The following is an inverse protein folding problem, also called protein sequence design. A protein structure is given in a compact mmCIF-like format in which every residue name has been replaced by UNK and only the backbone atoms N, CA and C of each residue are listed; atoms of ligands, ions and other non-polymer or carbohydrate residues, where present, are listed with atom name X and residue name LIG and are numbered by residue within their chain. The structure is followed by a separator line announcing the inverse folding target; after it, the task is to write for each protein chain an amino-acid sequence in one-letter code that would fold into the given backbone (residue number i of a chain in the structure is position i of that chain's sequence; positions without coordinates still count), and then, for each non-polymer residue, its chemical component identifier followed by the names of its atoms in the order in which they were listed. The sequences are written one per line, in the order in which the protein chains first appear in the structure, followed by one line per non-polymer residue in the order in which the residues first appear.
data_IF_914972347786
#
_entry.id   IF_914972347786
#
_cell.length_a   1.000
_cell.length_b   1.000
_cell.length_c   1.000
_cell.angle_alpha   90.00
_cell.angle_beta   90.00
_cell.angle_gamma   90.00
#
_symmetry.space_group_name_H-M   'P 1'
#
loop_
_entity.id
_entity.type
_entity.pdbx_description
1 polymer ?
#
# COMPACT_ATOMS: atom_id res chain seq x y z
N UNK A 1 17.04 13.59 14.05
CA UNK A 1 16.89 14.81 15.13
C UNK A 1 17.88 15.26 15.59
N UNK A 2 18.03 16.91 15.33
CA UNK A 2 18.98 17.30 16.23
C UNK A 2 19.26 18.18 17.69
N UNK A 3 19.96 17.35 18.12
CA UNK A 3 20.68 17.73 19.86
C UNK A 3 21.09 19.01 20.08
N UNK A 4 21.30 18.69 20.95
CA UNK A 4 21.30 20.20 21.43
C UNK A 4 22.54 20.43 21.67
N UNK A 5 24.07 19.28 21.77
CA UNK A 5 25.24 19.37 21.50
C UNK A 5 25.93 18.84 20.11
N UNK A 6 25.03 19.52 19.09
CA UNK A 6 24.86 19.87 17.51
C UNK A 6 25.22 18.27 17.17
N UNK A 7 25.12 17.53 18.14
CA UNK A 7 24.88 15.86 17.11
C UNK A 7 23.50 15.74 16.19
N UNK A 8 23.61 15.10 15.37
CA UNK A 8 22.52 14.80 14.62
C UNK A 8 21.92 13.22 13.78
N UNK A 9 20.92 13.27 14.53
CA UNK A 9 20.74 11.56 13.97
C UNK A 9 20.10 11.45 12.41
N UNK A 10 21.19 10.97 11.77
CA UNK A 10 19.96 10.84 10.13
C UNK A 10 19.69 9.67 9.95
N UNK A 11 18.46 9.21 9.73
CA UNK A 11 18.40 7.72 9.24
C UNK A 11 17.53 7.59 7.81
N UNK A 12 18.06 6.54 7.28
CA UNK A 12 17.62 6.80 5.44
C UNK A 12 16.34 5.80 5.76
N UNK A 13 15.37 6.61 5.34
CA UNK A 13 13.68 5.62 5.31
C UNK A 13 14.06 4.87 3.70
N UNK A 14 13.52 3.89 3.28
CA UNK A 14 13.04 3.20 2.31
C UNK A 14 12.20 4.10 1.27
N UNK A 15 12.62 4.04 -0.09
CA UNK A 15 11.92 4.94 -1.10
C UNK A 15 10.10 4.97 -0.68
N UNK A 16 9.59 5.81 -0.92
CA UNK A 16 7.73 6.28 -0.93
C UNK A 16 7.59 4.58 -2.00
N UNK A 17 6.35 4.07 -1.49
CA UNK A 17 5.66 3.17 -2.17
C UNK A 17 5.45 2.93 -3.48
N UNK A 18 5.25 4.09 -3.93
CA UNK A 18 4.54 4.87 -5.12
C UNK A 18 5.72 4.52 -6.09
N UNK A 19 6.92 5.21 -5.96
CA UNK A 19 7.93 4.97 -6.51
C UNK A 19 8.89 3.58 -6.76
N UNK A 20 8.52 2.74 -5.96
CA UNK A 20 9.06 1.28 -6.45
C UNK A 20 7.86 0.86 -7.20
N UNK A 21 6.08 0.80 -6.69
CA UNK A 21 4.99 0.36 -7.75
C UNK A 21 5.52 0.99 -9.49
N UNK A 22 6.09 2.24 -9.32
CA UNK A 22 6.74 2.74 -10.55
C UNK A 22 7.59 2.08 -11.39
N UNK A 23 8.67 1.81 -10.63
CA UNK A 23 10.26 1.32 -11.00
C UNK A 23 9.61 -0.37 -11.42
N UNK A 24 8.59 -1.06 -10.57
CA UNK A 24 7.82 -2.18 -10.70
C UNK A 24 7.08 -2.69 -12.38
N UNK A 25 6.48 -1.64 -12.65
CA UNK A 25 5.32 -1.33 -13.64
C UNK A 25 5.78 -1.02 -15.12
N UNK A 26 7.08 -0.08 -14.68
CA UNK A 26 7.73 0.66 -15.67
C UNK A 26 7.41 1.84 -16.49
N UNK A 27 6.62 2.47 -15.60
CA UNK A 27 6.33 3.33 -15.51
C UNK A 27 6.57 4.66 -15.26
N UNK A 28 6.70 6.12 -15.97
CA UNK A 28 7.25 7.15 -15.33
C UNK A 28 6.06 8.17 -14.19
N UNK A 29 5.24 8.18 -14.49
CA UNK A 29 3.69 8.72 -13.80
C UNK A 29 2.43 8.00 -13.28
N UNK A 30 2.04 8.06 -12.38
CA UNK A 30 0.48 7.44 -12.15
C UNK A 30 -0.58 8.10 -13.29
N UNK A 31 -1.67 7.44 -12.91
CA UNK A 31 -2.68 7.73 -13.52
C UNK A 31 -3.36 9.73 -13.11
N UNK A 32 -3.54 10.18 -14.45
CA UNK A 32 -3.78 11.89 -14.22
C UNK A 32 -5.42 11.45 -13.72
N UNK A 33 -6.04 10.59 -13.67
CA UNK A 33 -7.59 10.78 -13.53
C UNK A 33 -7.65 9.74 -12.38
N UNK A 34 -6.35 9.80 -11.45
CA UNK A 34 -6.24 8.38 -10.91
C UNK A 34 -7.41 6.83 -10.76
N UNK A 35 -7.89 6.66 -9.83
CA UNK A 35 -8.56 5.18 -10.34
C UNK A 35 -8.89 5.18 -11.78
N UNK A 36 -10.05 5.74 -11.83
CA UNK A 36 -10.40 5.60 -13.35
C UNK A 36 -9.49 5.48 -14.65
N UNK A 37 -8.34 5.62 -14.76
CA UNK A 37 -7.15 5.35 -15.68
C UNK A 37 -6.52 4.54 -15.40
N UNK A 38 -6.21 3.41 -16.02
CA UNK A 38 -5.47 2.17 -16.26
C UNK A 38 -3.72 2.82 -16.77
N UNK A 39 -2.68 3.00 -16.13
CA UNK A 39 -1.72 2.96 -16.58
C UNK A 39 -0.79 2.19 -16.27
N UNK A 40 -0.91 0.76 -15.96
CA UNK A 40 0.38 0.11 -15.91
C UNK A 40 -0.04 -0.95 -14.87
N UNK A 41 0.33 -2.64 -14.93
CA UNK A 41 0.07 -3.56 -14.30
C UNK A 41 1.37 -4.22 -13.49
N UNK A 42 0.95 -4.64 -12.23
CA UNK A 42 2.40 -5.54 -11.54
C UNK A 42 1.69 -6.96 -11.13
N UNK A 43 2.73 -7.66 -11.36
CA UNK A 43 2.38 -9.16 -10.82
C UNK A 43 2.19 -9.11 -9.23
N UNK A 44 1.30 -10.23 -8.43
CA UNK A 44 1.47 -10.50 -7.34
C UNK A 44 2.82 -10.80 -6.44
N UNK A 45 3.86 -11.50 -7.19
CA UNK A 45 5.00 -11.62 -6.87
C UNK A 45 6.08 -10.22 -6.52
N UNK A 46 5.36 -9.13 -7.66
CA UNK A 46 6.35 -7.89 -7.46
C UNK A 46 5.63 -7.48 -6.30
N UNK A 47 4.73 -7.21 -6.40
CA UNK A 47 3.96 -6.44 -5.04
C UNK A 47 4.19 -6.91 -3.75
N UNK A 48 4.43 -8.12 -3.73
CA UNK A 48 5.10 -9.21 -2.39
C UNK A 48 5.97 -8.69 -1.95
N UNK A 49 7.22 -8.54 -2.97
CA UNK A 49 8.78 -8.10 -2.79
C UNK A 49 8.31 -6.63 -2.76
N UNK A 50 7.59 -5.50 -3.01
CA UNK A 50 7.35 -4.25 -2.81
C UNK A 50 7.22 -4.19 -1.18
N UNK A 51 5.90 -5.26 -0.66
CA UNK A 51 5.76 -5.23 0.25
C UNK A 51 6.55 -5.19 1.61
N UNK A 52 7.22 -6.68 1.38
CA UNK A 52 8.78 -6.71 2.24
C UNK A 52 9.73 -5.80 2.12
N UNK A 53 10.08 -5.30 0.85
CA UNK A 53 10.83 -4.03 1.27
C UNK A 53 10.68 -2.64 1.88
N UNK A 54 9.27 -2.71 1.63
CA UNK A 54 8.57 -1.74 2.57
C UNK A 54 8.14 -1.73 3.83
N UNK A 55 7.77 -3.18 4.01
CA UNK A 55 7.89 -3.79 5.80
C UNK A 55 8.07 -3.08 7.36
N UNK A 56 9.27 -2.85 6.98
CA UNK A 56 9.63 -2.04 8.24
C UNK A 56 9.62 -0.82 8.46
N UNK A 57 8.53 -0.31 7.30
CA UNK A 57 8.28 1.63 6.98
C UNK A 57 7.33 1.25 7.36
N UNK A 58 6.34 0.04 7.21
CA UNK A 58 4.85 0.15 7.63
C UNK A 58 4.69 0.07 8.56
N UNK A 59 2.87 0.40 9.06
CA UNK A 59 2.42 -0.24 10.49
C UNK A 59 1.84 -1.35 9.75
N UNK A 60 2.45 -2.05 9.68
CA UNK A 60 1.95 -3.64 9.25
C UNK A 60 2.67 -4.98 10.07
N UNK A 61 2.39 -5.87 11.04
CA UNK A 61 2.99 -6.52 11.45
C UNK A 61 3.24 -8.49 10.37
N UNK A 62 2.51 -8.47 9.40
CA UNK A 62 2.07 -9.58 8.49
C UNK A 62 2.46 -8.87 7.25
N UNK A 63 3.37 -9.94 6.41
CA UNK A 63 3.27 -9.07 4.78
C UNK A 63 2.13 -9.01 3.88
N UNK A 64 1.03 -10.12 4.15
CA UNK A 64 -0.19 -9.73 3.38
C UNK A 64 -1.22 -8.36 3.64
N UNK A 65 -1.38 -8.04 5.56
CA UNK A 65 -1.25 -6.58 5.71
C UNK A 65 -0.59 -5.75 4.64
N UNK A 66 1.14 -6.09 4.71
CA UNK A 66 1.97 -5.03 3.74
C UNK A 66 1.44 -4.67 2.33
N UNK A 67 0.64 -5.81 1.95
CA UNK A 67 0.45 -6.29 0.41
C UNK A 67 -0.86 -5.51 0.15
N UNK A 68 -1.55 -5.63 1.47
CA UNK A 68 -2.48 -5.04 1.19
C UNK A 68 -2.45 -3.43 0.84
N UNK A 69 -1.78 -2.64 1.84
CA UNK A 69 -1.76 -1.53 2.20
C UNK A 69 -0.81 -0.70 0.59
N UNK A 70 0.50 -1.55 0.29
CA UNK A 70 0.77 -1.04 -1.33
C UNK A 70 -0.02 -0.96 -2.14
N UNK A 71 -1.13 -2.47 -2.39
CA UNK A 71 -1.96 -2.39 -3.36
C UNK A 71 -3.09 -1.02 -3.77
N UNK A 72 -3.48 -0.52 -2.48
CA UNK A 72 -4.16 0.44 -2.18
C UNK A 72 -3.60 1.39 -3.12
N UNK A 73 -2.33 1.58 -2.70
CA UNK A 73 -1.39 2.46 -3.07
C UNK A 73 -0.83 2.68 -4.88
N UNK A 74 -1.24 1.66 -5.27
CA UNK A 74 -0.98 0.95 -6.82
C UNK A 74 -2.31 1.37 -7.65
N UNK A 75 -3.58 1.33 -6.97
CA UNK A 75 -4.47 0.99 -7.09
C UNK A 75 -5.36 2.70 -7.35
N UNK A 76 -4.86 3.58 -6.33
CA UNK A 76 -4.89 5.09 -5.78
C UNK A 76 -4.43 5.35 -7.24
N UNK A 77 -3.11 4.97 -7.97
CA UNK A 77 -2.26 5.41 -8.90
C UNK A 77 -2.84 5.08 -10.10
N UNK A 78 -3.93 3.83 -10.34
CA UNK A 78 -4.40 3.24 -12.12
C UNK A 78 -3.05 2.06 -12.10
N UNK A 79 -2.39 1.46 -11.31
CA UNK A 79 -1.80 0.16 -11.51
C UNK A 79 -2.66 -0.78 -11.21
N UNK A 80 -3.10 -1.69 -12.11
CA UNK A 80 -3.68 -3.08 -11.70
C UNK A 80 -2.50 -3.66 -11.39
N UNK A 81 -3.29 -5.09 -10.53
CA UNK A 81 -2.45 -6.13 -9.77
C UNK A 81 -2.98 -7.25 -10.30
N UNK A 82 -2.11 -8.01 -10.98
CA UNK A 82 -1.99 -9.40 -11.80
C UNK A 82 -2.64 -10.48 -10.45
N UNK A 83 -3.99 -11.11 -10.51
CA UNK A 83 -4.10 -12.43 -9.36
C UNK A 83 -4.36 -11.68 -8.16
N UNK A 84 -4.37 -10.44 -7.84
CA UNK A 84 -5.00 -9.81 -6.57
C UNK A 84 -6.22 -8.82 -6.86
N UNK A 85 -7.40 -9.39 -6.14
CA UNK A 85 -8.54 -8.72 -6.39
C UNK A 85 -8.64 -7.29 -5.06
N UNK A 86 -8.76 -6.72 -5.44
CA UNK A 86 -8.77 -4.98 -4.47
C UNK A 86 -10.17 -5.40 -3.42
N UNK A 87 -11.07 -5.30 -4.45
CA UNK A 87 -12.46 -4.94 -3.87
C UNK A 87 -13.04 -6.53 -2.68
N UNK A 88 -12.53 -7.51 -3.17
CA UNK A 88 -12.34 -8.90 -2.28
C UNK A 88 -11.63 -8.48 -0.57
N UNK A 89 -9.91 -8.10 -1.51
CA UNK A 89 -9.54 -7.89 0.05
C UNK A 89 -9.68 -6.90 0.76
N UNK A 90 -10.56 -5.86 0.37
CA UNK A 90 -11.26 -5.03 1.65
C UNK A 90 -12.43 -5.45 1.83
N UNK A 91 -13.24 -6.20 1.72
CA UNK A 91 -14.23 -6.89 2.30
C UNK A 91 -13.61 -7.38 3.54
N UNK A 92 -13.28 -8.59 3.45
CA UNK A 92 -12.46 -9.66 4.17
C UNK A 92 -11.84 -8.81 5.57
N UNK A 93 -11.27 -7.46 4.66
CA UNK A 93 -10.39 -6.60 6.17
C UNK A 93 -11.31 -6.19 7.06
N UNK A 94 -12.76 -5.29 6.32
CA UNK A 94 -13.52 -4.47 7.41
C UNK A 94 -14.59 -5.47 7.90
N UNK A 95 -14.79 -6.62 7.20
CA UNK A 95 -15.35 -8.29 8.46
C UNK A 95 -14.14 -7.82 9.36
N UNK A 96 -12.80 -8.62 9.09
CA UNK A 96 -12.50 -8.70 10.42
C UNK A 96 -12.18 -7.27 11.39
N UNK A 97 -12.09 -6.29 11.03
CA UNK A 97 -11.95 -4.88 11.79
C UNK A 97 -13.21 -5.04 12.64
N UNK A 98 -14.74 -4.67 12.11
CA UNK A 98 -16.37 -4.96 12.34
C UNK A 98 -16.28 -6.06 13.22
N UNK A 99 -15.58 -7.43 13.13
CA UNK A 99 -15.61 -8.34 14.42
C UNK A 99 -14.74 -7.86 15.79
N UNK A 100 -13.67 -7.26 15.21
CA UNK A 100 -12.90 -6.98 16.65
C UNK A 100 -13.70 -5.17 17.15
N UNK A 101 -14.07 -4.68 16.64
CA UNK A 101 -15.06 -3.55 17.07
C UNK A 101 -16.23 -3.65 18.04
N UNK A 102 -17.02 -5.22 17.15
CA UNK A 102 -18.17 -5.05 17.13
C UNK A 102 -19.24 -4.43 16.69
N UNK A 103 -18.55 -4.32 15.54
CA UNK A 103 -19.45 -3.15 14.68
C UNK A 103 -20.07 -4.21 13.34
N UNK A 104 -21.11 -3.92 12.67
CA UNK A 104 -21.26 -4.07 11.51
C UNK A 104 -20.26 -3.64 10.41
N UNK A 105 -20.04 -4.57 9.39
CA UNK A 105 -18.80 -4.02 8.26
C UNK A 105 -19.76 -3.03 7.28
N UNK A 106 -20.85 -2.79 7.43
CA UNK A 106 -21.22 -1.61 6.68
C UNK A 106 -21.39 -0.24 7.26
N UNK A 107 -20.88 -0.46 8.90
CA UNK A 107 -20.88 0.94 9.03
C UNK A 107 -19.30 1.09 9.14
N UNK A 108 -18.57 0.52 8.63
CA UNK A 108 -16.62 0.90 8.41
C UNK A 108 -17.17 1.60 6.82
N UNK A 109 -17.96 2.08 6.39
CA UNK A 109 -18.28 2.21 5.23
C UNK A 109 -18.31 3.87 4.62
N UNK A 110 -19.19 4.48 5.86
CA UNK A 110 -18.59 5.89 5.78
C UNK A 110 -17.82 6.94 6.48
N UNK A 111 -17.33 7.46 5.10
CA UNK A 111 -16.11 8.89 5.49
C UNK A 111 -16.22 9.53 4.08
#
# INVERSE_FOLDING_TARGET
TVFEDKSSTFVLKPPPAAVLIKKAAGISKGAAKGVGEKVGSITRDQLEEIAKTKLPDLNADKIESAMRIVAGTAYNMGVTIEGWDIEESKTGFREEKAAIWGLKPEQLTSA
#
